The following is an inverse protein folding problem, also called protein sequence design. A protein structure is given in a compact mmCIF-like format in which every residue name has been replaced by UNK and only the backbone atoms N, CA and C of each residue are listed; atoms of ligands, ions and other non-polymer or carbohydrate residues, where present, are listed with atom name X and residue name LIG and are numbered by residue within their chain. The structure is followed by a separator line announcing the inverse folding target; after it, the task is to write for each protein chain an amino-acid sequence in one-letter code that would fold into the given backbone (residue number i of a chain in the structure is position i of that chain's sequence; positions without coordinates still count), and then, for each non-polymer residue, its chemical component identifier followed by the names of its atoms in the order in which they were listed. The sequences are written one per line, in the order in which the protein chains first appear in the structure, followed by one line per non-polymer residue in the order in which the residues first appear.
data_IF_776684544583
#
_entry.id   IF_776684544583
#
_cell.length_a   1.000
_cell.length_b   1.000
_cell.length_c   1.000
_cell.angle_alpha   90.00
_cell.angle_beta   90.00
_cell.angle_gamma   90.00
#
_symmetry.space_group_name_H-M   'P 1'
#
loop_
_entity.id
_entity.type
_entity.pdbx_description
1 polymer ?
#
# COMPACT_ATOMS: atom_id res chain seq x y z
N UNK A 1 -52.19 -8.12 7.10
CA UNK A 1 -51.39 -7.12 6.70
C UNK A 1 -50.42 -7.29 7.20
N UNK A 2 -49.21 -6.95 7.19
CA UNK A 2 -47.47 -6.39 7.80
C UNK A 2 -47.68 -5.47 8.47
N UNK A 3 -48.02 -5.63 10.08
CA UNK A 3 -47.47 -4.52 10.49
C UNK A 3 -46.49 -3.88 10.38
N UNK A 4 -45.45 -4.53 10.85
CA UNK A 4 -43.52 -3.84 11.23
C UNK A 4 -43.06 -4.65 10.47
N UNK A 5 -41.61 -3.97 10.45
CA UNK A 5 -40.33 -4.63 10.44
C UNK A 5 -39.63 -4.55 11.66
N UNK A 6 -38.68 -5.98 11.60
CA UNK A 6 -37.45 -5.88 12.86
C UNK A 6 -36.25 -6.27 12.03
N UNK A 7 -35.37 -5.50 12.14
CA UNK A 7 -33.75 -6.13 11.21
C UNK A 7 -32.67 -6.45 12.96
N UNK A 8 -32.65 -7.19 12.71
CA UNK A 8 -30.98 -7.87 13.51
C UNK A 8 -29.85 -8.24 12.38
N UNK A 9 -28.49 -7.89 13.64
CA UNK A 9 -27.42 -8.47 12.74
C UNK A 9 -26.99 -7.50 11.92
N UNK A 10 -27.44 -6.34 11.85
CA UNK A 10 -26.97 -5.03 11.06
C UNK A 10 -26.09 -4.32 11.93
N UNK A 11 -24.86 -4.21 11.67
CA UNK A 11 -24.14 -2.73 12.74
C UNK A 11 -23.54 -1.83 11.96
N UNK A 12 -23.03 -2.59 10.28
CA UNK A 12 -22.34 -1.58 9.67
C UNK A 12 -23.17 -0.88 8.72
N UNK A 13 -24.25 -0.71 8.42
CA UNK A 13 -25.67 -0.63 7.99
C UNK A 13 -26.67 -0.17 9.12
N UNK A 14 -26.70 1.54 8.78
CA UNK A 14 -28.29 2.06 9.73
C UNK A 14 -29.34 1.07 9.34
N UNK A 15 -29.61 0.97 10.15
CA UNK A 15 -31.43 0.56 10.44
C UNK A 15 -32.25 0.98 9.87
N UNK A 16 -31.93 2.53 9.35
CA UNK A 16 -32.97 3.50 8.88
C UNK A 16 -32.90 3.45 7.52
N UNK A 17 -31.71 3.14 6.73
CA UNK A 17 -31.67 2.67 5.59
C UNK A 17 -32.39 1.73 5.20
N UNK A 18 -31.96 0.31 5.74
CA UNK A 18 -32.37 -1.25 5.81
C UNK A 18 -34.47 -0.90 5.35
N UNK A 19 -34.58 -0.11 6.86
CA UNK A 19 -36.17 0.01 6.79
C UNK A 19 -36.99 0.97 5.69
N UNK A 20 -36.16 1.54 5.41
CA UNK A 20 -36.59 2.47 3.79
C UNK A 20 -36.67 1.76 2.77
N UNK A 21 -36.13 0.28 2.45
CA UNK A 21 -36.44 -0.16 1.44
C UNK A 21 -37.67 -1.23 1.66
N UNK A 22 -38.58 -1.01 2.98
CA UNK A 22 -39.33 -2.35 3.57
C UNK A 22 -40.73 -1.23 3.45
N UNK A 23 -40.39 0.05 3.98
CA UNK A 23 -41.61 1.00 4.33
C UNK A 23 -42.98 1.12 3.21
N UNK A 24 -42.72 0.60 1.61
CA UNK A 24 -43.75 0.69 0.35
C UNK A 24 -45.19 -0.46 1.49
N UNK A 25 -43.93 -1.49 1.70
CA UNK A 25 -45.24 -3.00 2.65
C UNK A 25 -45.65 -2.49 3.70
N UNK A 26 -45.31 -1.61 4.77
CA UNK A 26 -46.21 -1.69 5.68
C UNK A 26 -47.63 -1.42 5.75
N UNK A 27 -48.86 -1.91 6.11
CA UNK A 27 -50.14 -1.85 6.13
C UNK A 27 -50.85 -2.90 4.80
N UNK A 28 -49.97 -3.05 4.18
CA UNK A 28 -50.37 -3.89 3.14
C UNK A 28 -50.59 -5.50 3.42
N UNK A 29 -51.18 -6.14 2.60
CA UNK A 29 -50.87 -7.61 2.23
C UNK A 29 -49.91 -7.92 1.82
N UNK A 30 -48.94 -8.88 3.11
CA UNK A 30 -47.94 -9.69 2.39
C UNK A 30 -47.96 -10.38 0.99
N UNK A 31 -46.55 -9.89 -0.11
CA UNK A 31 -46.73 -9.85 -1.07
C UNK A 31 -45.26 -10.62 -1.47
N UNK A 32 -44.57 -11.76 -1.14
CA UNK A 32 -43.54 -12.63 -1.52
C UNK A 32 -42.67 -12.20 -2.70
N UNK A 33 -43.30 -11.77 -3.51
CA UNK A 33 -42.47 -10.78 -4.74
C UNK A 33 -42.03 -9.67 -4.43
N UNK A 34 -42.90 -8.82 -4.05
CA UNK A 34 -42.22 -7.69 -3.00
C UNK A 34 -41.23 -7.82 -1.94
N UNK A 35 -41.50 -8.97 -1.38
CA UNK A 35 -40.52 -8.91 -0.18
C UNK A 35 -38.75 -9.36 -0.94
N UNK A 36 -39.10 -10.49 -1.62
CA UNK A 36 -37.81 -10.41 -2.10
C UNK A 36 -37.33 -9.44 -3.05
N UNK A 37 -38.17 -8.50 -3.43
CA UNK A 37 -37.55 -7.76 -4.57
C UNK A 37 -36.86 -6.41 -3.10
N UNK A 38 -37.16 -6.32 -2.23
CA UNK A 38 -36.82 -5.89 -0.91
C UNK A 38 -35.93 -6.48 -0.34
N UNK A 39 -35.97 -7.23 -0.32
CA UNK A 39 -34.01 -8.48 0.09
C UNK A 39 -32.97 -8.07 -0.63
N UNK A 40 -33.17 -7.86 -2.00
CA UNK A 40 -32.17 -8.06 -3.15
C UNK A 40 -32.13 -6.37 -2.71
N UNK A 41 -32.50 -5.45 -2.36
CA UNK A 41 -32.35 -3.78 -2.41
C UNK A 41 -31.50 -3.79 -1.46
N UNK A 42 -31.80 -4.43 0.02
CA UNK A 42 -30.93 -4.69 1.08
C UNK A 42 -29.79 -5.08 0.74
N UNK A 43 -29.55 -6.62 0.31
CA UNK A 43 -28.06 -6.70 -0.23
C UNK A 43 -27.48 -6.16 -1.54
N UNK A 44 -28.14 -5.72 -2.43
CA UNK A 44 -27.51 -4.19 -2.89
C UNK A 44 -27.35 -2.55 -2.38
N UNK A 45 -27.51 -2.85 -1.13
CA UNK A 45 -27.45 -1.42 -0.15
C UNK A 45 -26.11 -1.78 0.68
N UNK A 46 -25.98 -3.27 0.67
CA UNK A 46 -24.72 -4.28 1.49
C UNK A 46 -23.70 -3.72 0.66
N UNK A 47 -23.69 -4.36 -0.65
CA UNK A 47 -22.71 -4.35 -1.57
C UNK A 47 -21.82 -2.80 -2.54
N UNK A 48 -22.97 -2.53 -2.22
CA UNK A 48 -22.48 -0.96 -2.86
C UNK A 48 -21.69 -0.24 -1.78
N UNK A 49 -21.49 -0.88 -0.37
CA UNK A 49 -20.81 -0.17 0.74
C UNK A 49 -19.43 -0.73 1.09
N UNK A 50 -19.66 -2.23 -0.27
CA UNK A 50 -18.11 -3.06 0.22
C UNK A 50 -18.48 -4.65 1.02
N UNK A 51 -19.71 -4.24 1.23
CA UNK A 51 -20.13 -5.19 2.56
C UNK A 51 -20.69 -6.43 1.68
N UNK A 52 -19.51 -7.49 0.39
CA UNK A 52 -19.91 -8.44 0.02
C UNK A 52 -20.56 -9.51 0.39
N UNK A 53 -20.30 -9.79 1.59
CA UNK A 53 -20.47 -11.38 2.28
C UNK A 53 -21.57 -11.11 3.16
N UNK A 54 -22.24 -9.92 2.92
CA UNK A 54 -23.59 -9.71 4.37
C UNK A 54 -24.48 -10.36 3.31
N UNK A 55 -25.23 -11.06 4.03
CA UNK A 55 -26.41 -11.03 3.09
C UNK A 55 -27.62 -11.53 4.50
N UNK A 56 -28.77 -11.75 3.58
CA UNK A 56 -30.68 -11.95 4.48
C UNK A 56 -30.23 -13.48 4.84
N UNK A 57 -29.96 -13.77 6.37
CA UNK A 57 -30.00 -15.38 6.60
C UNK A 57 -31.57 -15.57 6.68
N UNK A 58 -32.37 -15.07 7.60
CA UNK A 58 -33.48 -15.73 7.48
C UNK A 58 -34.83 -14.43 7.72
N UNK A 59 -36.14 -14.30 7.09
CA UNK A 59 -37.42 -13.93 7.09
C UNK A 59 -38.20 -14.67 7.88
N UNK A 60 -38.48 -14.31 8.91
CA UNK A 60 -39.44 -15.02 10.15
C UNK A 60 -40.68 -13.97 10.02
N UNK A 61 -42.32 -14.39 10.03
CA UNK A 61 -43.11 -14.20 10.36
C UNK A 61 -43.43 -14.31 11.45
N UNK A 62 -44.14 -13.37 12.54
CA UNK A 62 -44.99 -13.03 13.77
C UNK A 62 -46.09 -13.30 13.83
N UNK A 63 -46.92 -14.14 13.83
CA UNK A 63 -48.10 -14.25 14.58
C UNK A 63 -49.14 -12.41 14.72
N UNK A 64 -48.42 -12.03 14.91
CA UNK A 64 -48.68 -10.29 15.16
C UNK A 64 -48.50 -9.72 13.95
N UNK A 65 -48.18 -10.05 12.79
CA UNK A 65 -48.19 -9.24 11.46
C UNK A 65 -46.29 -8.48 11.60
N UNK A 66 -45.79 -9.30 12.33
CA UNK A 66 -44.38 -8.14 12.21
C UNK A 66 -43.52 -9.20 11.11
N UNK A 67 -42.59 -8.76 10.54
CA UNK A 67 -41.64 -9.47 9.59
C UNK A 67 -39.74 -9.32 10.28
N UNK A 68 -39.68 -10.24 10.78
CA UNK A 68 -38.05 -10.52 11.48
C UNK A 68 -37.20 -10.70 10.37
N UNK A 69 -36.32 -9.76 10.19
CA UNK A 69 -35.70 -10.14 8.72
C UNK A 69 -33.60 -10.19 9.58
N UNK A 70 -33.29 -11.30 9.28
CA UNK A 70 -31.81 -11.34 10.12
C UNK A 70 -31.00 -11.48 9.41
N UNK A 71 -29.56 -10.93 9.38
CA UNK A 71 -28.66 -10.65 8.62
C UNK A 71 -27.68 -10.70 9.25
N UNK A 72 -26.76 -11.68 8.11
CA UNK A 72 -25.63 -12.12 8.63
C UNK A 72 -24.02 -10.94 7.90
N UNK A 73 -23.46 -10.44 8.28
CA UNK A 73 -22.85 -9.37 7.57
C UNK A 73 -21.16 -10.36 7.43
N UNK A 74 -21.03 -11.24 7.57
CA UNK A 74 -20.13 -11.99 7.21
C UNK A 74 -18.76 -11.12 8.06
N UNK A 75 -18.56 -11.99 8.97
CA UNK A 75 -17.38 -11.57 9.99
C UNK A 75 -15.88 -12.29 9.85
N UNK A 76 -14.72 -11.74 9.85
CA UNK A 76 -13.58 -11.99 9.11
C UNK A 76 -12.70 -12.70 10.84
N UNK A 77 -12.69 -14.20 10.48
CA UNK A 77 -12.10 -15.48 11.79
C UNK A 77 -10.79 -14.92 11.56
N UNK A 78 -10.00 -15.53 10.58
CA UNK A 78 -8.43 -15.47 10.18
C UNK A 78 -8.16 -14.64 8.83
N UNK A 79 -7.24 -14.17 9.17
CA UNK A 79 -6.13 -13.33 8.35
C UNK A 79 -5.22 -14.26 8.06
N UNK A 80 -4.94 -15.21 6.76
CA UNK A 80 -3.30 -15.61 6.74
C UNK A 80 -3.04 -15.66 5.34
N UNK A 81 -1.41 -15.50 5.27
CA UNK A 81 -0.62 -14.72 4.40
C UNK A 81 0.07 -16.58 4.02
N UNK A 82 0.10 -15.98 2.67
CA UNK A 82 0.61 -17.19 2.07
C UNK A 82 1.66 -17.34 0.46
N UNK A 83 2.83 -17.51 0.34
CA UNK A 83 3.52 -17.32 -0.85
C UNK A 83 4.55 -16.28 -0.67
N UNK A 84 4.75 -15.61 0.65
CA UNK A 84 6.30 -14.97 1.40
C UNK A 84 7.68 -15.91 1.81
N UNK A 85 7.99 -15.78 0.46
CA UNK A 85 9.00 -16.85 0.88
C UNK A 85 10.09 -15.90 1.67
N UNK A 86 10.35 -14.65 0.65
CA UNK A 86 11.82 -13.62 1.40
C UNK A 86 10.86 -12.94 2.35
N UNK A 87 10.00 -12.69 2.10
CA UNK A 87 9.17 -11.55 2.59
C UNK A 87 8.89 -11.89 4.33
N UNK A 88 8.88 -10.81 5.08
CA UNK A 88 8.74 -11.63 6.60
C UNK A 88 7.25 -11.55 7.04
N UNK A 89 6.97 -12.27 7.46
CA UNK A 89 5.17 -12.35 7.67
C UNK A 89 4.47 -11.01 8.38
N UNK A 90 5.50 -10.17 9.21
CA UNK A 90 5.29 -9.12 10.23
C UNK A 90 5.31 -7.63 9.13
N UNK A 91 5.98 -7.79 7.82
CA UNK A 91 6.20 -6.94 6.75
C UNK A 91 5.10 -7.02 6.24
N UNK A 92 4.70 -8.40 5.55
CA UNK A 92 3.19 -8.50 5.35
C UNK A 92 1.74 -7.72 5.91
N UNK A 93 1.54 -8.02 7.31
CA UNK A 93 0.85 -8.23 7.99
C UNK A 93 1.05 -6.49 8.59
N UNK A 94 1.92 -5.97 8.33
CA UNK A 94 2.08 -4.41 8.81
C UNK A 94 1.11 -3.26 7.08
N UNK A 95 1.11 -3.86 6.39
CA UNK A 95 0.41 -3.35 5.54
C UNK A 95 -1.45 -3.82 5.02
N UNK A 96 -1.45 -4.50 5.82
CA UNK A 96 -2.83 -5.30 5.91
C UNK A 96 -3.75 -4.60 7.04
N UNK A 97 -4.65 -3.60 6.83
CA UNK A 97 -5.31 -2.40 7.46
C UNK A 97 -7.01 -3.49 8.41
N UNK A 98 -7.08 -4.32 7.80
CA UNK A 98 -8.05 -5.41 7.79
C UNK A 98 -7.40 -6.49 9.07
N UNK A 99 -8.51 -6.80 10.04
CA UNK A 99 -8.21 -7.49 11.14
C UNK A 99 -9.49 -8.60 11.63
N UNK A 100 -8.53 -9.51 11.87
CA UNK A 100 -9.77 -10.85 12.45
C UNK A 100 -10.64 -9.79 13.64
N UNK A 101 -12.10 -10.28 13.46
CA UNK A 101 -13.17 -9.62 14.19
C UNK A 101 -13.99 -8.54 13.35
N UNK A 102 -12.99 -8.24 12.37
CA UNK A 102 -13.69 -7.21 11.79
C UNK A 102 -14.79 -7.49 10.51
N UNK A 103 -16.15 -6.90 10.49
CA UNK A 103 -17.09 -7.23 9.52
C UNK A 103 -16.14 -7.16 7.93
N UNK A 104 -16.01 -8.28 6.69
CA UNK A 104 -15.73 -7.96 6.11
C UNK A 104 -15.67 -6.94 4.56
N UNK A 105 -15.20 -6.35 4.85
CA UNK A 105 -15.49 -5.10 3.42
C UNK A 105 -14.14 -5.15 2.54
N UNK A 106 -14.66 -5.26 0.89
CA UNK A 106 -13.91 -5.43 0.15
C UNK A 106 -12.94 -3.68 -0.67
N UNK A 107 -13.56 -3.15 -0.05
CA UNK A 107 -13.11 -1.57 -0.56
C UNK A 107 -11.79 -1.75 0.52
N UNK A 108 -11.88 -2.17 2.43
CA UNK A 108 -10.75 -2.26 2.55
C UNK A 108 -9.89 -3.00 2.05
N UNK A 109 -10.39 -4.08 1.52
CA UNK A 109 -9.18 -5.37 1.02
C UNK A 109 -8.59 -5.38 -0.01
N UNK A 110 -9.16 -4.24 -0.86
CA UNK A 110 -8.59 -3.83 -1.68
C UNK A 110 -7.26 -2.87 -2.03
N UNK A 111 -7.44 -1.82 -0.76
CA UNK A 111 -7.12 -1.22 -0.22
C UNK A 111 -5.33 -1.07 0.70
N UNK A 112 -5.62 -2.80 1.04
CA UNK A 112 -4.50 -3.80 1.58
C UNK A 112 -4.17 -3.97 0.70
N UNK A 113 -4.45 -4.62 -0.60
CA UNK A 113 -3.91 -5.56 -1.93
C UNK A 113 -2.90 -3.95 -2.42
N UNK A 114 -3.62 -2.87 -2.28
CA UNK A 114 -2.59 -1.80 -3.04
C UNK A 114 -1.60 -1.50 -2.40
N UNK A 115 -1.32 -1.36 -1.15
CA UNK A 115 -0.26 -0.78 -0.38
C UNK A 115 0.65 -2.80 -0.27
N UNK A 116 0.44 -3.30 -0.54
CA UNK A 116 1.37 -4.43 -0.50
C UNK A 116 1.69 -4.04 -1.92
N UNK A 117 1.10 -4.02 -3.03
CA UNK A 117 1.93 -3.59 -4.65
C UNK A 117 2.69 -2.44 -4.07
N UNK A 118 2.78 -1.49 -3.42
CA UNK A 118 3.34 -0.35 -3.37
C UNK A 118 4.56 -0.65 -3.03
N UNK A 119 4.76 -1.92 -2.40
CA UNK A 119 5.96 -2.08 -1.45
C UNK A 119 6.97 -2.28 -2.74
N UNK A 120 6.64 -3.06 -3.97
CA UNK A 120 7.79 -3.67 -5.41
C UNK A 120 8.43 -4.84 -4.86
N UNK A 121 7.83 -5.19 -4.18
CA UNK A 121 8.01 -6.45 -3.58
C UNK A 121 7.35 -8.06 -4.54
N UNK A 122 6.37 -8.00 -4.51
CA UNK A 122 5.50 -8.46 -5.06
C UNK A 122 5.25 -8.54 -6.74
N UNK A 123 5.03 -9.15 -7.64
CA UNK A 123 4.86 -9.85 -8.62
C UNK A 123 2.68 -9.44 -8.68
N UNK A 124 2.43 -10.19 -8.00
CA UNK A 124 0.64 -10.45 -7.81
C UNK A 124 0.66 -10.83 -5.87
N UNK A 125 -0.52 -10.02 -6.17
CA UNK A 125 -1.28 -10.48 -4.67
C UNK A 125 -3.00 -10.41 -4.75
N UNK A 126 -3.13 -11.26 -4.55
CA UNK A 126 -4.88 -11.98 -4.45
C UNK A 126 -5.11 -12.46 -3.00
N UNK A 127 -6.02 -12.24 -3.12
CA UNK A 127 -7.27 -13.26 -1.79
C UNK A 127 -8.24 -14.04 -1.76
N UNK A 128 -8.12 -15.05 -1.42
CA UNK A 128 -9.11 -15.59 -1.34
C UNK A 128 -10.01 -15.54 0.54
N UNK A 129 -11.63 -16.78 -0.22
CA UNK A 129 -12.20 -16.14 1.12
C UNK A 129 -13.08 -17.11 1.20
N UNK A 130 -12.93 -18.10 2.11
CA UNK A 130 -13.13 -19.21 2.66
C UNK A 130 -14.58 -18.91 3.92
N UNK A 131 -15.70 -19.94 4.26
CA UNK A 131 -16.15 -20.30 5.36
C UNK A 131 -15.53 -20.38 6.37
N UNK A 132 -15.34 -19.70 7.57
CA UNK A 132 -14.78 -20.55 8.69
C UNK A 132 -15.19 -22.21 9.02
N UNK A 133 -13.74 -23.37 9.27
CA UNK A 133 -14.37 -24.17 9.81
C UNK A 133 -14.64 -23.89 11.15
N UNK A 134 -14.25 -23.02 11.80
CA UNK A 134 -14.05 -22.79 13.67
C UNK A 134 -15.30 -22.30 13.64
N UNK A 135 -15.14 -21.24 13.15
CA UNK A 135 -17.08 -20.25 13.63
C UNK A 135 -17.73 -20.06 12.57
N UNK A 136 -19.48 -20.34 12.80
CA UNK A 136 -19.78 -20.27 11.96
C UNK A 136 -20.61 -19.09 11.44
N UNK A 137 -20.76 -18.18 10.58
CA UNK A 137 -20.89 -17.16 9.84
C UNK A 137 -19.70 -16.70 9.78
N UNK A 138 -18.87 -16.89 10.07
CA UNK A 138 -17.31 -16.38 9.77
C UNK A 138 -16.60 -16.74 8.54
N UNK A 139 -15.57 -15.72 7.84
CA UNK A 139 -14.77 -16.12 6.89
C UNK A 139 -13.53 -16.10 7.18
N UNK A 140 -12.69 -17.30 6.37
CA UNK A 140 -10.98 -17.38 6.63
C UNK A 140 -10.72 -16.48 5.75
N UNK A 141 -9.58 -15.16 5.41
CA UNK A 141 -8.97 -14.36 4.48
C UNK A 141 -7.83 -15.34 4.22
N UNK A 142 -7.63 -15.90 2.83
CA UNK A 142 -6.42 -16.25 2.52
C UNK A 142 -5.43 -14.76 1.65
N UNK A 143 -4.13 -14.08 1.89
CA UNK A 143 -3.56 -13.19 0.78
C UNK A 143 -2.78 -13.93 0.51
N UNK A 144 -3.17 -14.17 -0.83
CA UNK A 144 -1.82 -14.64 -1.41
C UNK A 144 -0.69 -14.19 -2.19
N UNK A 145 0.41 -14.62 -2.31
CA UNK A 145 1.42 -13.69 -2.51
C UNK A 145 2.66 -13.93 -3.40
N UNK A 146 2.42 -13.61 -4.73
CA UNK A 146 4.08 -14.06 -5.31
C UNK A 146 4.26 -12.86 -5.35
N UNK A 147 6.17 -13.41 -4.85
CA UNK A 147 7.14 -12.56 -5.31
C UNK A 147 7.77 -12.19 -6.27
N UNK A 148 8.53 -10.88 -6.81
CA UNK A 148 9.14 -10.91 -7.39
C UNK A 148 10.17 -11.06 -7.43
N UNK A 149 11.58 -10.83 -8.43
CA UNK A 149 13.07 -10.26 -8.36
C UNK A 149 12.95 -9.09 -7.97
N UNK A 150 13.56 -8.61 -6.89
CA UNK A 150 13.75 -7.64 -6.35
C UNK A 150 15.12 -7.02 -6.57
N UNK A 151 16.07 -7.76 -6.79
CA UNK A 151 17.23 -6.96 -7.41
C UNK A 151 17.45 -6.31 -8.52
N UNK A 152 18.40 -5.63 -9.16
CA UNK A 152 18.39 -5.12 -10.57
C UNK A 152 19.56 -4.40 -10.57
N UNK A 153 20.43 -4.73 -11.63
CA UNK A 153 21.28 -3.96 -12.52
C UNK A 153 20.77 -3.06 -12.97
N UNK A 154 21.36 -1.96 -13.23
CA UNK A 154 21.57 -0.82 -14.37
C UNK A 154 22.89 -0.63 -14.82
N UNK A 155 22.99 -0.35 -16.53
CA UNK A 155 24.05 0.20 -16.78
C UNK A 155 23.51 1.44 -18.11
N UNK A 156 24.36 2.36 -17.65
CA UNK A 156 24.14 3.35 -18.79
C UNK A 156 24.98 4.27 -19.50
N UNK A 157 25.26 5.05 -19.90
CA UNK A 157 26.70 6.22 -20.84
C UNK A 157 25.94 6.99 -21.41
N UNK A 158 26.80 7.85 -21.38
CA UNK A 158 26.50 9.10 -22.14
C UNK A 158 27.68 10.39 -22.59
N UNK A 159 27.22 11.48 -22.68
CA UNK A 159 27.74 12.21 -23.91
C UNK A 159 27.35 13.41 -22.66
N UNK A 160 27.88 14.37 -21.99
CA UNK A 160 27.05 15.80 -21.59
C UNK A 160 28.67 16.87 -21.66
N UNK A 161 28.43 18.25 -21.59
CA UNK A 161 29.30 19.11 -21.66
C UNK A 161 30.39 19.15 -20.29
N UNK A 162 29.91 18.80 -19.41
CA UNK A 162 30.56 18.99 -17.84
C UNK A 162 30.95 17.13 -17.22
N UNK A 163 30.17 16.50 -17.62
CA UNK A 163 30.84 15.33 -16.75
C UNK A 163 31.65 14.25 -18.35
N UNK A 164 31.69 14.74 -19.65
CA UNK A 164 32.47 14.44 -21.16
C UNK A 164 31.79 12.88 -20.92
N UNK A 165 32.25 12.01 -22.17
CA UNK A 165 31.97 10.57 -22.06
C UNK A 165 32.22 10.20 -20.46
N UNK A 166 30.89 9.81 -20.71
CA UNK A 166 30.11 8.69 -19.34
C UNK A 166 29.54 7.36 -19.30
N UNK A 167 30.40 6.52 -18.34
CA UNK A 167 29.74 5.21 -18.04
C UNK A 167 29.14 5.19 -16.53
N UNK A 168 28.03 4.72 -16.50
CA UNK A 168 27.67 4.78 -15.15
C UNK A 168 27.35 3.39 -14.69
N UNK A 169 26.67 2.75 -13.42
CA UNK A 169 26.54 1.71 -13.24
C UNK A 169 25.68 1.44 -11.72
N UNK A 170 24.62 0.58 -11.69
CA UNK A 170 24.01 0.80 -10.39
C UNK A 170 23.75 -0.44 -10.38
N UNK A 171 23.44 -0.86 -8.88
CA UNK A 171 23.03 -2.07 -7.95
C UNK A 171 22.01 -1.80 -7.26
N UNK A 172 20.63 -2.22 -7.33
CA UNK A 172 19.74 -2.12 -6.21
C UNK A 172 19.04 -3.49 -5.94
N UNK A 173 18.78 -3.34 -4.31
CA UNK A 173 17.74 -4.33 -3.72
C UNK A 173 16.65 -3.80 -2.90
N UNK A 174 15.36 -4.29 -3.83
CA UNK A 174 14.31 -3.20 -3.06
C UNK A 174 13.52 -3.83 -1.84
N UNK A 175 14.21 -5.48 -2.16
CA UNK A 175 13.34 -6.27 -0.89
C UNK A 175 14.71 -6.78 -0.11
N UNK A 176 15.71 -5.66 0.95
CA UNK A 176 16.80 -6.09 1.33
C UNK A 176 16.07 -6.85 2.55
N UNK A 177 16.84 -7.81 2.99
CA UNK A 177 16.88 -8.50 3.92
C UNK A 177 15.23 -9.39 4.53
N UNK A 178 14.34 -8.86 3.25
CA UNK A 178 12.90 -9.36 3.33
C UNK A 178 12.04 -8.19 4.04
N UNK A 179 12.93 -6.98 4.35
CA UNK A 179 11.82 -5.94 4.78
C UNK A 179 11.27 -5.02 4.12
N UNK A 180 11.33 -5.30 2.74
CA UNK A 180 11.05 -4.11 1.83
C UNK A 180 11.68 -2.88 1.79
N UNK A 181 12.98 -3.28 2.30
CA UNK A 181 14.05 -1.70 2.64
C UNK A 181 14.34 -1.81 1.43
N UNK A 182 15.28 -0.93 0.71
CA UNK A 182 16.41 -0.52 -0.11
C UNK A 182 17.31 -0.43 -0.53
N UNK A 183 18.36 -0.92 -0.86
CA UNK A 183 19.81 -0.60 -0.49
C UNK A 183 20.02 -0.32 -2.10
N UNK A 184 20.91 0.63 -2.43
CA UNK A 184 21.20 0.99 -3.84
C UNK A 184 22.81 1.49 -3.97
N UNK A 185 23.42 0.84 -4.63
CA UNK A 185 24.89 1.56 -4.71
C UNK A 185 24.83 2.17 -6.42
N UNK A 186 25.33 3.22 -6.35
CA UNK A 186 25.45 3.84 -8.21
C UNK A 186 26.99 4.44 -8.09
N UNK A 187 27.35 4.65 -9.36
CA UNK A 187 28.81 4.68 -9.77
C UNK A 187 28.61 5.52 -10.98
N UNK A 188 29.20 6.47 -11.30
CA UNK A 188 29.94 6.67 -12.74
C UNK A 188 31.00 7.25 -12.74
N UNK A 189 31.46 7.15 -13.95
CA UNK A 189 32.83 7.61 -14.53
C UNK A 189 32.74 8.42 -15.89
N UNK A 190 33.19 9.68 -15.81
CA UNK A 190 33.27 10.37 -16.85
C UNK A 190 34.69 10.82 -17.17
N UNK A 191 34.87 10.99 -18.76
CA UNK A 191 36.36 11.76 -18.95
C UNK A 191 36.85 13.31 -18.48
N UNK A 192 35.97 14.04 -17.92
CA UNK A 192 35.66 15.08 -17.95
C UNK A 192 35.24 15.99 -18.97
N UNK A 193 35.43 17.46 -18.89
CA UNK A 193 35.03 18.47 -19.94
C UNK A 193 35.57 18.12 -21.07
N UNK A 194 34.45 18.26 -22.04
CA UNK A 194 34.82 18.15 -23.54
C UNK A 194 35.25 19.48 -23.72
N UNK A 195 34.54 20.60 -23.21
CA UNK A 195 34.64 21.98 -24.32
C UNK A 195 36.28 22.12 -23.92
N UNK A 196 37.27 22.66 -25.12
CA UNK A 196 38.32 23.28 -25.09
C UNK A 196 38.19 24.43 -24.51
N UNK A 197 38.38 24.52 -22.98
CA UNK A 197 38.03 26.23 -22.41
C UNK A 197 39.30 25.77 -21.22
N UNK A 198 40.45 26.25 -21.36
CA UNK A 198 41.65 26.18 -21.21
C UNK A 198 41.37 26.85 -19.14
N UNK A 199 40.02 27.49 -18.76
CA UNK A 199 40.28 27.42 -17.51
C UNK A 199 39.71 27.04 -16.76
N UNK A 200 38.95 25.43 -17.60
CA UNK A 200 38.55 24.38 -16.58
C UNK A 200 39.57 23.60 -16.32
N UNK A 201 39.79 22.79 -15.49
CA UNK A 201 40.90 21.56 -15.61
C UNK A 201 40.39 20.36 -16.06
N UNK A 202 41.21 19.66 -17.08
CA UNK A 202 41.00 18.59 -17.48
C UNK A 202 41.01 17.83 -16.29
N UNK A 203 40.10 16.42 -16.06
CA UNK A 203 39.99 15.46 -14.46
C UNK A 203 39.02 14.80 -14.85
N UNK A 204 38.79 13.80 -14.12
CA UNK A 204 38.06 12.52 -14.63
C UNK A 204 36.96 13.00 -13.64
N UNK A 205 35.96 12.60 -13.79
CA UNK A 205 34.64 12.63 -13.45
C UNK A 205 34.58 11.37 -12.08
N UNK A 206 34.16 11.43 -11.43
CA UNK A 206 34.06 10.37 -10.45
C UNK A 206 32.81 10.46 -9.12
N UNK A 207 32.13 9.65 -9.43
CA UNK A 207 30.99 10.21 -8.58
C UNK A 207 30.38 8.30 -7.96
N UNK A 208 30.21 8.16 -6.92
CA UNK A 208 29.82 7.02 -6.07
C UNK A 208 28.58 7.74 -4.94
N UNK A 209 27.62 6.86 -4.99
CA UNK A 209 26.23 7.27 -4.15
C UNK A 209 25.60 5.71 -3.30
N UNK A 210 25.84 5.44 -2.29
CA UNK A 210 24.88 4.53 -1.43
C UNK A 210 23.46 4.93 -0.70
N UNK A 211 22.65 4.47 -0.81
CA UNK A 211 21.57 5.03 -0.33
C UNK A 211 20.68 3.60 -0.09
N UNK A 212 20.43 4.24 1.01
CA UNK A 212 19.34 2.93 2.03
C UNK A 212 18.15 3.83 2.65
N UNK A 213 16.99 3.09 2.27
CA UNK A 213 15.40 3.71 2.21
C UNK A 213 14.80 2.03 2.90
N UNK A 214 14.28 3.12 4.45
CA UNK A 214 13.60 1.80 5.05
C UNK A 214 12.32 3.05 5.03
N UNK A 215 11.36 2.43 4.76
CA UNK A 215 9.47 2.88 4.09
C UNK A 215 9.11 2.46 6.09
N UNK A 216 9.66 2.32 6.94
CA UNK A 216 8.92 1.60 8.31
C UNK A 216 9.82 1.76 9.17
N UNK A 217 10.03 3.14 9.71
CA UNK A 217 11.24 3.63 10.41
C UNK A 217 10.65 3.59 11.76
N UNK A 218 9.48 3.92 12.16
CA UNK A 218 9.08 4.13 13.52
C UNK A 218 7.59 3.66 13.50
N UNK A 219 6.87 4.22 12.94
CA UNK A 219 5.78 3.68 12.16
C UNK A 219 5.16 3.53 10.93
N UNK A 220 3.94 3.34 10.22
CA UNK A 220 3.24 2.79 8.83
C UNK A 220 3.86 4.15 8.17
N UNK A 221 3.49 5.27 8.85
CA UNK A 221 3.74 6.48 8.15
C UNK A 221 5.09 6.92 8.25
N UNK A 222 6.04 6.79 8.85
CA UNK A 222 7.23 7.48 8.44
C UNK A 222 8.17 6.67 7.99
N UNK A 223 8.91 7.17 6.55
CA UNK A 223 10.11 6.73 6.51
C UNK A 223 11.44 7.25 6.73
N UNK A 224 12.70 6.51 6.19
CA UNK A 224 13.96 7.07 6.80
C UNK A 224 15.26 6.45 5.61
N UNK A 225 15.62 7.77 5.22
CA UNK A 225 15.94 7.52 4.15
C UNK A 225 17.48 8.08 4.43
N UNK A 226 19.39 7.37 4.24
CA UNK A 226 20.03 7.63 4.24
C UNK A 226 20.95 7.61 2.73
N UNK A 227 21.64 8.74 2.44
CA UNK A 227 22.49 8.53 1.44
C UNK A 227 24.03 8.89 1.91
N UNK A 228 24.82 8.07 1.11
CA UNK A 228 26.38 8.41 1.37
C UNK A 228 26.92 9.12 0.04
N UNK A 229 27.46 9.86 -0.02
CA UNK A 229 27.96 10.49 -1.89
C UNK A 229 29.69 10.44 -1.61
N UNK A 230 30.17 10.75 -2.51
CA UNK A 230 31.26 11.11 -2.94
C UNK A 230 31.07 11.23 -4.57
N UNK A 231 32.22 12.30 -4.89
CA UNK A 231 31.94 13.60 -5.88
C UNK A 231 33.37 13.77 -5.87
N UNK A 232 33.74 13.67 -7.24
CA UNK A 232 35.00 14.31 -7.31
C UNK A 232 35.15 14.49 -8.80
N UNK A 233 35.31 15.96 -9.71
CA UNK A 233 35.13 17.00 -10.78
C UNK A 233 36.12 17.60 -11.26
N UNK A 234 36.39 18.15 -12.10
CA UNK A 234 37.10 19.61 -12.51
C UNK A 234 35.49 20.45 -12.23
N UNK A 235 36.02 21.62 -11.19
CA UNK A 235 34.83 23.17 -10.92
C UNK A 235 34.50 23.35 -12.24
N UNK A 236 33.70 24.03 -12.27
CA UNK A 236 33.00 25.17 -13.48
C UNK A 236 32.79 26.20 -12.60
N UNK A 237 32.43 26.47 -11.49
CA UNK A 237 32.86 27.54 -10.93
C UNK A 237 34.01 28.03 -10.52
N UNK A 238 35.02 27.69 -10.22
CA UNK A 238 36.05 28.02 -9.82
C UNK A 238 37.51 27.79 -11.24
N UNK A 239 37.96 28.74 -11.74
CA UNK A 239 39.00 27.74 -12.92
C UNK A 239 40.04 27.18 -12.56
N UNK A 240 40.62 25.94 -13.31
CA UNK A 240 41.24 25.15 -12.72
C UNK A 240 41.55 24.29 -11.74
N UNK A 241 39.86 24.53 -11.15
CA UNK A 241 39.98 23.44 -9.56
C UNK A 241 39.55 22.42 -9.90
N UNK A 242 40.05 21.03 -8.74
CA UNK A 242 39.37 20.28 -8.43
C UNK A 242 38.51 20.33 -7.60
N UNK A 243 36.91 19.94 -7.84
CA UNK A 243 36.40 19.68 -6.30
C UNK A 243 35.96 18.44 -6.03
N UNK A 244 36.33 17.85 -4.79
CA UNK A 244 36.04 16.67 -4.49
C UNK A 244 34.90 17.04 -2.63
N UNK A 245 33.76 16.09 -3.07
CA UNK A 245 32.82 16.70 -1.98
C UNK A 245 32.53 14.79 -1.55
N UNK A 246 32.50 15.24 -0.42
CA UNK A 246 31.85 13.95 0.03
C UNK A 246 31.24 13.76 1.30
N UNK A 247 29.93 13.19 1.74
CA UNK A 247 29.38 13.58 2.89
C UNK A 247 28.40 12.07 3.22
N UNK A 248 27.32 12.65 3.83
CA UNK A 248 26.01 11.30 4.29
C UNK A 248 24.98 12.67 4.13
N UNK A 249 24.07 12.37 4.02
CA UNK A 249 22.12 12.94 4.49
C UNK A 249 21.39 11.60 5.02
N UNK A 250 20.84 11.99 6.23
CA UNK A 250 19.90 11.51 6.60
C UNK A 250 18.30 12.18 6.30
N UNK A 251 17.40 11.74 6.12
CA UNK A 251 16.16 12.23 5.95
C UNK A 251 15.17 11.58 6.80
N UNK A 252 14.27 11.95 7.31
CA UNK A 252 13.35 11.28 8.02
C UNK A 252 11.31 11.90 7.53
N UNK A 253 10.84 11.06 6.84
CA UNK A 253 9.71 11.93 6.22
C UNK A 253 8.63 11.13 7.25
N UNK A 254 7.43 11.67 7.38
CA UNK A 254 7.01 11.94 8.06
C UNK A 254 5.43 11.69 7.09
N UNK A 255 4.08 11.05 6.71
CA UNK A 255 2.98 11.36 5.82
C UNK A 255 1.83 11.38 6.63
N UNK A 256 1.40 12.51 6.29
CA UNK A 256 0.53 13.35 7.31
C UNK A 256 -1.11 12.98 7.59
N UNK A 257 -1.01 12.37 8.41
CA UNK A 257 -2.34 11.50 8.98
C UNK A 257 -3.88 12.01 7.94
N UNK A 258 -3.96 13.62 8.29
CA UNK A 258 -5.28 14.34 7.90
C UNK A 258 -5.09 14.45 6.37
N UNK A 259 -4.03 14.72 5.49
CA UNK A 259 -4.10 14.89 4.21
C UNK A 259 -2.83 13.24 4.05
N UNK A 260 -3.66 12.29 3.32
CA UNK A 260 -2.41 11.36 3.01
C UNK A 260 -1.12 12.02 1.56
N UNK A 261 -1.47 12.86 1.22
CA UNK A 261 -0.97 13.50 -0.35
C UNK A 261 0.44 14.71 0.73
N UNK A 262 0.13 14.88 1.75
CA UNK A 262 1.21 15.71 2.21
C UNK A 262 2.24 14.56 3.38
N UNK A 263 3.43 15.13 2.77
CA UNK A 263 4.24 14.63 3.13
C UNK A 263 5.31 15.87 3.88
N UNK A 264 5.63 15.80 5.25
CA UNK A 264 6.73 16.52 6.33
C UNK A 264 7.88 15.62 6.43
N UNK A 265 8.82 16.17 6.11
CA UNK A 265 10.70 15.56 6.02
C UNK A 265 11.25 17.12 6.73
N UNK A 266 12.22 16.16 7.72
CA UNK A 266 13.77 16.66 8.00
C UNK A 266 14.83 16.00 7.48
N UNK A 267 15.60 16.63 7.14
CA UNK A 267 17.09 15.98 6.81
C UNK A 267 17.86 16.96 7.28
N UNK A 268 18.89 15.96 7.30
CA UNK A 268 20.37 16.43 8.33
C UNK A 268 21.71 15.75 7.28
N UNK A 269 22.47 16.79 6.76
CA UNK A 269 23.40 16.21 6.15
C UNK A 269 24.80 16.88 6.63
N UNK A 270 25.74 16.45 6.44
CA UNK A 270 27.03 16.98 6.53
C UNK A 270 27.89 16.34 5.42
N UNK A 271 28.51 17.56 4.43
CA UNK A 271 29.51 17.31 3.69
C UNK A 271 30.70 18.14 3.90
N UNK A 272 31.67 17.67 3.36
CA UNK A 272 33.44 17.94 2.94
C UNK A 272 33.52 18.72 1.73
N UNK A 273 33.98 19.58 1.29
CA UNK A 273 34.32 20.20 0.08
C UNK A 273 35.48 20.45 0.34
N UNK A 274 36.84 20.01 -0.58
CA UNK A 274 37.96 19.99 -0.72
C UNK A 274 38.10 20.79 -2.23
#
# INVERSE_FOLDING_TARGET
PVKDFTVEGNTVVPIEDILATLNDMKGKPQNITKLNAAISQIQELYTSKGYILARVDSVDDDPDGTINISIKEGIIDKIMIEGNEKTKDYIVARNILTEPGMIYNENLIKEDLVRLYATQAFKDVTREIEPSEEVPDAYDITIKIQEQRTASISVGGGLDTVTGLFGSMGIAENNFRGRCERLSLTGLVGTGVILNDSSVKDHMNIQAELSYFKPYFYNADTSLNNRLFFRDFGSYQIPLAIERRYGGEMTVAHRLKKNRHATSSFSLGVENID
#
